data_IF_238070497143
#
_entry.id   IF_238070497143
#
_cell.length_a   1.000
_cell.length_b   1.000
_cell.length_c   1.000
_cell.angle_alpha   90.00
_cell.angle_beta   90.00
_cell.angle_gamma   90.00
#
_symmetry.space_group_name_H-M   'P 1'
#
loop_
_entity.id
_entity.type
_entity.pdbx_description
1 polymer ?
#
# COMPACT_ATOMS: atom_id res chain seq x y z
N UNK A 1 -10.51 -9.97 -27.02
CA UNK A 1 -10.50 -11.11 -25.48
C UNK A 1 -10.73 -12.43 -26.36
N UNK A 2 -11.38 -13.01 -26.97
CA UNK A 2 -11.40 -14.28 -27.65
C UNK A 2 -10.05 -14.70 -27.78
N UNK A 3 -9.39 -13.72 -28.87
CA UNK A 3 -7.85 -14.21 -29.57
C UNK A 3 -6.77 -14.31 -28.12
N UNK A 4 -6.82 -13.49 -27.03
CA UNK A 4 -5.88 -13.36 -26.23
C UNK A 4 -6.09 -14.58 -24.98
N UNK A 5 -7.37 -15.41 -24.85
CA UNK A 5 -7.78 -16.36 -24.23
C UNK A 5 -7.19 -17.55 -24.81
N UNK A 6 -7.79 -17.64 -26.33
CA UNK A 6 -7.01 -18.23 -26.83
C UNK A 6 -5.57 -18.68 -27.06
N UNK A 7 -5.07 -17.26 -27.09
CA UNK A 7 -3.57 -17.51 -26.97
C UNK A 7 -2.88 -17.85 -25.61
N UNK A 8 -3.79 -18.18 -24.06
CA UNK A 8 -3.50 -18.39 -22.99
C UNK A 8 -3.68 -19.84 -22.69
N UNK A 9 -4.80 -20.25 -23.22
CA UNK A 9 -5.05 -21.82 -23.43
C UNK A 9 -3.72 -22.61 -24.44
N UNK A 10 -3.29 -21.97 -25.42
CA UNK A 10 -1.57 -22.12 -26.23
C UNK A 10 -0.60 -22.17 -24.85
N UNK A 11 -0.29 -21.61 -23.92
CA UNK A 11 0.67 -21.09 -23.27
C UNK A 11 1.17 -20.04 -23.53
N UNK A 12 0.65 -19.09 -24.48
CA UNK A 12 1.26 -17.81 -25.16
C UNK A 12 0.57 -16.52 -24.21
N UNK A 13 0.85 -16.39 -22.96
CA UNK A 13 0.04 -15.14 -21.92
C UNK A 13 0.38 -13.68 -22.35
N UNK A 14 1.62 -13.18 -23.11
CA UNK A 14 1.53 -12.22 -23.67
C UNK A 14 0.36 -11.20 -24.01
N UNK A 15 -0.29 -11.43 -24.88
CA UNK A 15 -1.79 -10.86 -25.40
C UNK A 15 -2.67 -10.61 -24.66
N UNK A 16 -2.67 -11.74 -23.18
CA UNK A 16 -3.95 -11.28 -21.76
C UNK A 16 -3.03 -10.06 -21.30
N UNK A 17 -1.91 -10.05 -21.14
CA UNK A 17 -1.18 -9.69 -20.13
C UNK A 17 -1.28 -7.87 -20.45
N UNK A 18 -1.00 -7.85 -21.89
CA UNK A 18 -1.10 -6.56 -22.50
C UNK A 18 -2.38 -6.18 -22.16
N UNK A 19 -3.38 -6.89 -22.18
CA UNK A 19 -4.73 -6.19 -22.19
C UNK A 19 -5.35 -5.99 -21.09
N UNK A 20 -4.61 -6.88 -19.75
CA UNK A 20 -4.72 -6.25 -18.70
C UNK A 20 -3.76 -5.29 -17.61
N UNK A 21 -2.26 -5.18 -18.33
CA UNK A 21 -1.37 -4.19 -17.68
C UNK A 21 -1.39 -2.96 -18.41
N UNK A 22 -2.02 -2.71 -19.45
CA UNK A 22 -1.21 -1.84 -20.10
C UNK A 22 -2.92 -0.04 -19.17
N UNK A 23 -2.62 0.60 -19.56
CA UNK A 23 -3.74 2.23 -19.38
C UNK A 23 -5.00 1.74 -20.39
N UNK A 24 -5.80 0.47 -20.23
CA UNK A 24 -6.81 0.50 -20.90
C UNK A 24 -8.26 1.41 -20.29
N UNK A 25 -8.37 2.40 -21.45
CA UNK A 25 -9.78 3.51 -21.45
C UNK A 25 -10.25 2.35 -21.32
N UNK A 26 -11.53 3.46 -20.12
CA UNK A 26 -12.81 2.21 -19.48
C UNK A 26 -13.79 1.94 -20.48
N UNK A 27 -13.29 1.99 -21.87
CA UNK A 27 -14.47 1.41 -22.42
C UNK A 27 -13.45 -0.32 -22.83
N UNK A 28 -12.39 -0.17 -23.08
CA UNK A 28 -11.77 -0.95 -23.43
C UNK A 28 -12.32 -2.93 -21.92
N UNK A 29 -11.91 -1.96 -21.00
CA UNK A 29 -12.02 -2.50 -19.04
C UNK A 29 -13.99 -2.82 -19.69
N UNK A 30 -14.69 -2.23 -19.72
CA UNK A 30 -16.63 -2.81 -19.70
C UNK A 30 -16.30 -3.70 -20.45
N UNK A 31 -15.54 -3.28 -22.17
CA UNK A 31 -16.08 -4.52 -22.87
C UNK A 31 -15.25 -6.13 -22.18
N UNK A 32 -14.14 -6.12 -21.83
CA UNK A 32 -13.72 -7.52 -20.99
C UNK A 32 -14.36 -7.59 -19.83
N UNK A 33 -14.64 -7.24 -18.93
CA UNK A 33 -16.14 -7.76 -18.14
C UNK A 33 -17.37 -8.10 -18.58
N UNK A 34 -17.70 -7.67 -19.62
CA UNK A 34 -19.00 -8.05 -20.60
C UNK A 34 -18.46 -9.40 -21.20
N UNK A 35 -16.94 -9.59 -21.60
CA UNK A 35 -17.10 -10.66 -22.41
C UNK A 35 -16.85 -12.33 -20.77
N UNK A 36 -16.19 -11.55 -19.84
CA UNK A 36 -16.03 -12.66 -18.53
C UNK A 36 -17.33 -12.90 -17.77
N UNK A 37 -18.16 -11.51 -18.27
CA UNK A 37 -19.84 -12.66 -17.71
C UNK A 37 -20.28 -13.33 -18.79
N UNK A 38 -20.20 -13.10 -19.90
CA UNK A 38 -20.91 -14.09 -21.16
C UNK A 38 -20.64 -15.66 -20.74
N UNK A 39 -18.50 -15.67 -20.63
CA UNK A 39 -18.13 -16.91 -20.70
C UNK A 39 -17.15 -17.55 -19.44
N UNK A 40 -18.05 -18.18 -18.63
CA UNK A 40 -17.53 -18.50 -17.38
C UNK A 40 -16.64 -19.28 -17.17
N UNK A 41 -16.53 -19.98 -18.00
CA UNK A 41 -15.40 -21.30 -18.83
C UNK A 41 -14.37 -20.49 -18.58
N UNK A 42 -14.11 -19.66 -19.28
CA UNK A 42 -13.02 -18.70 -19.03
C UNK A 42 -12.09 -18.16 -17.89
N UNK A 43 -13.19 -17.73 -17.14
CA UNK A 43 -13.33 -17.50 -15.67
C UNK A 43 -12.56 -18.76 -14.57
N UNK A 44 -12.60 -19.83 -14.98
CA UNK A 44 -12.66 -21.01 -14.00
C UNK A 44 -11.48 -21.39 -15.01
N UNK A 45 -10.89 -21.67 -16.48
CA UNK A 45 -9.72 -21.31 -16.35
C UNK A 45 -8.40 -20.81 -15.89
N UNK A 46 -8.94 -19.25 -15.89
CA UNK A 46 -7.92 -18.65 -15.18
C UNK A 46 -7.58 -18.70 -13.56
N UNK A 47 -8.74 -19.30 -12.92
CA UNK A 47 -8.87 -19.84 -11.56
C UNK A 47 -8.24 -21.20 -11.62
N UNK A 48 -8.26 -21.69 -12.22
CA UNK A 48 -7.03 -23.17 -12.35
C UNK A 48 -5.49 -22.69 -12.75
N UNK A 49 -5.47 -22.17 -13.69
CA UNK A 49 -3.96 -21.23 -14.02
C UNK A 49 -3.24 -20.61 -12.98
N UNK A 50 -4.15 -19.95 -12.23
CA UNK A 50 -3.19 -19.55 -10.92
C UNK A 50 -2.59 -20.30 -10.30
N UNK A 51 -2.96 -21.19 -10.16
CA UNK A 51 -2.80 -22.41 -8.70
C UNK A 51 -1.93 -23.03 -9.72
N UNK A 52 -1.34 -22.93 -11.07
CA UNK A 52 -0.82 -24.28 -11.79
C UNK A 52 0.94 -22.96 -11.86
N UNK A 53 0.75 -21.72 -11.92
CA UNK A 53 1.83 -20.79 -12.54
C UNK A 53 3.02 -21.15 -11.22
N UNK A 54 2.58 -21.13 -10.10
CA UNK A 54 3.61 -22.13 -8.62
C UNK A 54 4.79 -22.76 -8.99
N UNK A 55 4.13 -23.24 -10.41
CA UNK A 55 5.54 -24.80 -10.87
C UNK A 55 6.01 -24.50 -12.25
N UNK A 56 5.56 -23.38 -13.35
CA UNK A 56 5.99 -23.35 -14.73
C UNK A 56 6.85 -22.15 -15.07
N UNK A 57 7.55 -22.41 -16.16
CA UNK A 57 8.18 -21.35 -16.31
C UNK A 57 7.40 -21.31 -17.70
N UNK A 58 7.26 -20.01 -18.01
CA UNK A 58 6.73 -19.10 -19.65
C UNK A 58 7.78 -19.55 -20.20
N UNK A 59 7.19 -19.81 -21.65
CA UNK A 59 7.94 -19.71 -23.11
C UNK A 59 7.09 -18.45 -23.39
N UNK A 60 8.54 -18.00 -24.05
CA UNK A 60 8.80 -16.48 -24.34
C UNK A 60 8.70 -16.79 -26.23
N UNK A 61 7.48 -16.40 -26.81
CA UNK A 61 7.47 -16.27 -28.23
C UNK A 61 8.74 -14.98 -28.22
N UNK A 62 9.51 -15.21 -29.01
CA UNK A 62 10.17 -14.17 -29.73
C UNK A 62 9.90 -13.38 -30.27
N UNK A 63 10.19 -11.82 -29.66
CA UNK A 63 10.07 -10.71 -30.72
C UNK A 63 8.54 -10.19 -31.54
N UNK A 64 8.38 -9.08 -30.19
CA UNK A 64 7.60 -7.77 -30.57
C UNK A 64 8.27 -6.96 -29.22
N UNK A 65 9.16 -5.55 -29.66
CA UNK A 65 9.90 -4.45 -28.71
C UNK A 65 8.87 -4.02 -28.08
N UNK A 66 8.00 -3.78 -28.38
CA UNK A 66 6.67 -3.32 -27.22
C UNK A 66 6.30 -4.27 -26.21
N UNK A 67 7.23 -5.74 -25.84
CA UNK A 67 6.76 -6.40 -24.79
C UNK A 67 8.51 -6.11 -23.72
N UNK A 68 8.37 -5.44 -22.78
CA UNK A 68 9.28 -5.23 -22.00
C UNK A 68 9.07 -7.13 -21.25
N UNK A 69 10.56 -7.58 -21.57
CA UNK A 69 10.53 -8.64 -20.64
C UNK A 69 10.87 -8.93 -18.76
N UNK A 70 10.49 -7.58 -18.71
CA UNK A 70 9.85 -7.38 -17.25
C UNK A 70 8.35 -7.87 -16.80
N UNK A 71 7.58 -7.51 -17.46
CA UNK A 71 6.23 -8.00 -16.88
C UNK A 71 5.82 -9.32 -16.95
N UNK A 72 6.51 -10.23 -18.10
CA UNK A 72 6.07 -11.61 -18.61
C UNK A 72 6.92 -12.56 -17.98
N UNK A 73 6.18 -12.72 -16.43
CA UNK A 73 6.86 -13.52 -15.19
C UNK A 73 5.55 -14.02 -14.88
N UNK A 74 5.85 -15.41 -14.15
CA UNK A 74 5.01 -16.42 -14.00
C UNK A 74 4.26 -15.40 -13.09
N UNK A 75 4.11 -15.12 -11.84
CA UNK A 75 3.60 -13.70 -11.17
C UNK A 75 2.89 -12.93 -11.90
N UNK A 76 3.31 -12.05 -12.54
CA UNK A 76 2.55 -11.40 -13.79
C UNK A 76 1.24 -12.25 -14.09
N UNK A 77 1.67 -13.46 -14.66
CA UNK A 77 0.30 -13.99 -15.29
C UNK A 77 -0.68 -13.95 -14.22
N UNK A 78 0.06 -14.81 -12.69
CA UNK A 78 -0.73 -14.97 -11.83
C UNK A 78 -1.66 -13.53 -11.78
N UNK A 79 -1.30 -12.61 -11.05
CA UNK A 79 -1.51 -11.08 -11.06
C UNK A 79 -2.40 -10.62 -12.17
N UNK A 80 -2.08 -10.85 -13.35
CA UNK A 80 -3.21 -10.53 -14.77
C UNK A 80 -4.60 -11.20 -14.23
N UNK A 81 -4.20 -13.17 -14.01
CA UNK A 81 -5.73 -13.45 -13.93
C UNK A 81 -6.29 -13.39 -12.77
N UNK A 82 -5.61 -12.53 -12.10
CA UNK A 82 -6.44 -13.09 -10.43
C UNK A 82 -7.38 -11.22 -10.71
N UNK A 83 -6.56 -9.93 -11.51
CA UNK A 83 -7.68 -9.11 -11.61
C UNK A 83 -9.02 -9.22 -12.80
N UNK A 84 -8.40 -10.14 -13.72
CA UNK A 84 -9.64 -10.89 -14.44
C UNK A 84 -10.77 -11.22 -14.09
N UNK A 85 -10.26 -12.59 -12.94
CA UNK A 85 -11.13 -13.06 -11.98
C UNK A 85 -12.24 -11.78 -11.40
N UNK A 86 -11.43 -11.19 -11.09
CA UNK A 86 -11.82 -9.75 -10.30
C UNK A 86 -12.82 -9.35 -10.59
N UNK A 87 -13.14 -9.41 -12.14
CA UNK A 87 -14.20 -8.41 -12.89
C UNK A 87 -15.30 -9.46 -12.80
N UNK A 88 -15.51 -10.39 -12.28
CA UNK A 88 -16.22 -11.46 -12.47
C UNK A 88 -17.35 -11.67 -10.79
N UNK A 89 -17.64 -10.63 -10.07
CA UNK A 89 -17.58 -10.54 -8.75
C UNK A 89 -19.12 -11.35 -8.37
N UNK A 90 -18.28 -12.99 -8.35
CA UNK A 90 -19.41 -14.13 -7.48
C UNK A 90 -18.69 -14.28 -6.36
N UNK A 91 -19.55 -15.15 -5.77
CA UNK A 91 -19.41 -16.12 -4.09
C UNK A 91 -18.59 -17.08 -4.65
N UNK A 92 -18.24 -18.28 -6.14
CA UNK A 92 -16.94 -18.52 -6.38
C UNK A 92 -15.71 -17.78 -6.60
N UNK A 93 -15.66 -16.40 -7.17
CA UNK A 93 -14.95 -15.85 -6.84
C UNK A 93 -14.45 -14.84 -5.80
N UNK A 94 -14.89 -15.01 -5.10
CA UNK A 94 -14.58 -14.18 -3.72
C UNK A 94 -13.87 -15.26 -3.04
N UNK A 95 -14.61 -16.63 -2.62
CA UNK A 95 -14.22 -17.85 -2.25
C UNK A 95 -12.59 -18.34 -2.81
N UNK A 96 -12.56 -18.06 -4.22
CA UNK A 96 -10.94 -18.32 -4.85
C UNK A 96 -9.98 -17.65 -4.27
N UNK A 97 -10.48 -16.28 -4.42
CA UNK A 97 -9.65 -14.89 -3.83
C UNK A 97 -9.23 -15.11 -2.45
N UNK A 98 -9.93 -15.47 -1.65
CA UNK A 98 -9.40 -15.67 -0.37
C UNK A 98 -8.67 -16.95 -0.21
N UNK A 99 -8.61 -17.84 -0.72
CA UNK A 99 -7.57 -19.14 -0.89
C UNK A 99 -6.56 -18.46 -1.33
N UNK A 100 -6.35 -17.47 -2.65
CA UNK A 100 -5.17 -17.31 -3.02
C UNK A 100 -4.27 -15.86 -2.35
N UNK A 101 -5.16 -15.21 -1.59
CA UNK A 101 -4.68 -14.30 -0.09
C UNK A 101 -3.79 -15.52 0.76
N UNK A 102 -4.68 -16.43 1.00
CA UNK A 102 -4.16 -17.65 2.09
C UNK A 102 -2.73 -17.81 1.64
N UNK A 103 -2.40 -18.79 0.56
CA UNK A 103 -1.96 -20.11 0.44
C UNK A 103 -1.08 -19.60 -0.74
N UNK A 104 -0.87 -18.81 -1.98
CA UNK A 104 -0.24 -18.79 -2.51
C UNK A 104 1.13 -17.85 -2.19
N UNK A 105 2.25 -19.02 -2.68
CA UNK A 105 3.85 -18.96 -2.17
C UNK A 105 4.03 -17.55 -2.46
N UNK A 106 4.02 -16.66 -3.77
CA UNK A 106 4.58 -15.20 -3.84
C UNK A 106 3.85 -14.48 -3.17
N UNK A 107 4.43 -13.47 -2.62
CA UNK A 107 3.65 -12.47 -1.89
C UNK A 107 2.80 -10.96 -2.86
N UNK A 108 3.49 -11.39 -3.94
CA UNK A 108 3.00 -10.36 -5.11
C UNK A 108 1.62 -10.61 -5.46
N UNK A 109 1.16 -11.83 -5.70
CA UNK A 109 -0.24 -12.19 -6.01
C UNK A 109 -0.93 -12.39 -4.96
N UNK A 110 -0.51 -12.82 -4.12
CA UNK A 110 -1.41 -12.98 -2.39
C UNK A 110 -1.92 -11.30 -2.09
N UNK A 111 -0.42 -10.39 -2.39
CA UNK A 111 -1.33 -9.22 -2.22
C UNK A 111 -2.02 -8.53 -3.24
N UNK A 112 -2.36 -8.89 -4.67
CA UNK A 112 -2.90 -8.36 -5.64
C UNK A 112 -4.63 -9.43 -5.06
N UNK A 113 -4.34 -10.71 -4.82
CA UNK A 113 -5.80 -11.20 -4.08
C UNK A 113 -6.72 -10.32 -2.99
N UNK A 114 -6.18 -10.10 -2.16
CA UNK A 114 -6.09 -9.09 -0.83
C UNK A 114 -6.47 -8.04 -1.17
N UNK A 115 -6.05 -7.00 -2.33
CA UNK A 115 -6.28 -5.83 -2.70
C UNK A 115 -7.63 -5.97 -3.62
N UNK A 116 -8.21 -6.77 -4.01
CA UNK A 116 -9.06 -7.34 -4.85
C UNK A 116 -10.19 -7.54 -4.17
N UNK A 117 -10.08 -8.45 -2.71
CA UNK A 117 -10.65 -8.70 -1.71
C UNK A 117 -11.50 -7.24 -1.31
N UNK A 118 -10.45 -6.33 -0.58
CA UNK A 118 -10.73 -5.00 -0.20
C UNK A 118 -11.55 -4.10 -0.87
N UNK A 119 -11.39 -4.42 -2.46
CA UNK A 119 -12.01 -3.24 -3.20
C UNK A 119 -13.41 -3.49 -3.65
N UNK A 120 -13.58 -5.53 -3.83
CA UNK A 120 -15.22 -5.81 -4.32
C UNK A 120 -16.00 -5.79 -2.90
N UNK A 121 -15.56 -6.87 -1.90
CA UNK A 121 -16.05 -7.18 -0.94
C UNK A 121 -15.61 -7.02 0.78
N UNK A 122 -15.36 -5.25 0.51
CA UNK A 122 -15.24 -4.82 2.13
C UNK A 122 -16.15 -4.87 3.25
N UNK A 123 -17.31 -4.96 2.40
CA UNK A 123 -18.68 -5.17 3.52
C UNK A 123 -18.55 -6.49 4.14
N UNK A 124 -18.08 -7.80 3.31
CA UNK A 124 -18.15 -9.25 3.85
C UNK A 124 -17.53 -9.03 5.04
N UNK A 125 -18.20 -9.88 5.97
CA UNK A 125 -17.17 -9.79 7.31
C UNK A 125 -16.42 -10.61 7.44
N UNK A 126 -16.36 -11.89 6.71
CA UNK A 126 -15.43 -13.01 6.25
C UNK A 126 -14.19 -12.68 5.94
N UNK A 127 -14.45 -11.48 4.65
CA UNK A 127 -13.39 -10.76 3.70
C UNK A 127 -12.29 -10.01 4.99
N UNK A 128 -13.54 -9.20 5.93
CA UNK A 128 -12.68 -8.21 6.10
C UNK A 128 -11.90 -9.08 7.68
N UNK A 129 -12.63 -9.79 8.16
CA UNK A 129 -11.80 -10.92 9.37
C UNK A 129 -10.38 -11.43 8.62
N UNK A 130 -10.47 -12.35 7.46
CA UNK A 130 -9.50 -12.85 6.72
C UNK A 130 -8.00 -11.01 6.62
N UNK A 131 -8.62 -10.21 6.49
CA UNK A 131 -7.73 -8.98 5.73
C UNK A 131 -7.40 -8.45 7.06
N UNK A 132 -8.06 -8.44 8.11
CA UNK A 132 -7.50 -7.88 9.45
C UNK A 132 -6.43 -9.11 10.19
N UNK A 133 -6.76 -10.24 9.93
CA UNK A 133 -5.61 -11.38 10.20
C UNK A 133 -4.05 -11.33 9.26
N UNK A 134 -4.21 -11.19 7.95
CA UNK A 134 -3.35 -10.67 6.65
C UNK A 134 -2.41 -9.15 7.63
N UNK A 135 -3.31 -8.23 7.76
CA UNK A 135 -2.78 -7.09 8.60
C UNK A 135 -2.15 -7.43 9.46
N UNK A 136 -2.37 -7.81 10.82
CA UNK A 136 -1.88 -8.41 11.93
C UNK A 136 -1.14 -9.26 11.62
N UNK A 137 -0.72 -10.75 11.32
CA UNK A 137 -0.20 -11.64 11.47
C UNK A 137 0.77 -12.23 10.45
N UNK A 138 0.50 -11.68 9.20
CA UNK A 138 1.10 -11.99 8.16
C UNK A 138 3.00 -12.03 7.94
N UNK A 139 3.27 -12.77 8.03
CA UNK A 139 5.18 -12.69 7.95
C UNK A 139 5.43 -11.74 7.03
N UNK A 140 5.24 -11.02 5.90
CA UNK A 140 5.89 -9.80 4.79
C UNK A 140 5.04 -8.91 5.11
N UNK A 141 6.00 -8.00 5.91
CA UNK A 141 5.60 -6.56 6.11
C UNK A 141 5.14 -5.84 5.18
N UNK A 142 5.41 -5.66 4.46
CA UNK A 142 4.67 -5.09 2.71
C UNK A 142 3.42 -5.55 3.09
N UNK A 143 3.19 -6.59 2.72
CA UNK A 143 1.89 -7.05 2.64
C UNK A 143 0.89 -6.88 4.03
N UNK A 144 1.06 -6.68 5.22
CA UNK A 144 0.86 -6.09 6.11
C UNK A 144 0.38 -4.74 6.39
N UNK A 145 1.42 -3.81 5.57
CA UNK A 145 1.22 -2.16 5.68
C UNK A 145 -0.04 -1.91 4.23
N UNK A 146 0.22 -2.75 3.21
CA UNK A 146 -0.35 -2.55 2.27
C UNK A 146 -2.17 -2.71 2.68
N UNK A 147 -2.03 -4.23 2.85
CA UNK A 147 -4.13 -4.20 3.35
C UNK A 147 -4.68 -3.83 4.40
N UNK A 148 -3.54 -3.23 5.47
CA UNK A 148 -4.39 -1.81 5.83
C UNK A 148 -4.31 -0.81 5.89
N UNK A 149 -3.46 -0.48 4.88
CA UNK A 149 -3.48 0.87 4.25
C UNK A 149 -4.91 1.06 3.76
N UNK A 150 -4.80 -0.05 2.18
CA UNK A 150 -6.83 0.01 1.49
C UNK A 150 -7.62 -0.36 2.70
N UNK A 151 -7.61 -1.29 3.91
CA UNK A 151 -8.74 -0.68 4.79
C UNK A 151 -8.54 0.27 5.34
N UNK A 152 -8.07 0.67 5.57
CA UNK A 152 -8.48 1.97 6.40
C UNK A 152 -9.11 3.09 5.67
N UNK A 153 -8.60 2.82 4.50
CA UNK A 153 -9.76 4.19 3.40
C UNK A 153 -10.64 3.61 3.13
N UNK A 154 -11.61 2.32 2.78
CA UNK A 154 -12.75 2.09 2.88
C UNK A 154 -13.77 1.84 3.92
N UNK A 155 -13.13 1.11 5.40
CA UNK A 155 -13.56 0.73 6.25
C UNK A 155 -12.77 1.57 7.39
N UNK A 156 -12.83 2.83 7.07
CA UNK A 156 -12.35 4.21 8.50
C UNK A 156 -13.02 4.09 9.67
N UNK A 157 -14.14 3.87 9.56
CA UNK A 157 -15.81 3.59 10.46
C UNK A 157 -15.51 2.12 11.44
N UNK A 158 -15.19 1.01 11.10
CA UNK A 158 -14.46 0.09 11.89
C UNK A 158 -13.92 -0.03 12.92
N UNK A 159 -14.69 -0.32 14.12
CA UNK A 159 -13.59 -0.34 15.08
C UNK A 159 -12.44 -1.65 15.15
N UNK A 160 -12.60 -2.55 14.21
CA UNK A 160 -11.96 -3.66 14.03
C UNK A 160 -10.55 -3.25 13.59
N UNK A 161 -10.34 -2.29 12.66
CA UNK A 161 -9.55 -1.90 11.66
C UNK A 161 -8.85 -0.82 12.37
N UNK A 162 -9.77 0.07 13.09
CA UNK A 162 -9.07 0.79 14.54
C UNK A 162 -8.37 0.10 14.96
N UNK A 163 -8.85 -0.76 15.70
CA UNK A 163 -7.98 -1.22 16.92
C UNK A 163 -6.99 -2.23 15.98
N UNK A 164 -6.71 -2.88 15.05
CA UNK A 164 -5.59 -3.80 14.48
C UNK A 164 -4.27 -2.36 14.07
N UNK A 165 -5.02 -1.20 13.89
CA UNK A 165 -3.53 0.11 13.72
C UNK A 165 -3.72 0.11 15.06
N UNK A 166 -4.00 0.47 15.82
CA UNK A 166 -3.79 0.65 17.19
C UNK A 166 -2.18 -0.32 17.87
N UNK A 167 -2.73 -1.56 17.57
CA UNK A 167 -2.01 -2.68 17.78
C UNK A 167 -0.34 -2.66 16.97
N UNK A 168 -0.54 -2.43 15.65
CA UNK A 168 0.43 -2.27 14.77
C UNK A 168 1.21 -0.79 15.22
N UNK A 169 0.62 0.00 15.67
CA UNK A 169 1.30 1.25 16.06
C UNK A 169 2.05 0.98 17.54
N UNK A 170 1.30 0.50 18.42
CA UNK A 170 1.86 -0.30 19.95
C UNK A 170 3.43 -1.18 19.57
N UNK A 171 2.99 -2.30 18.61
CA UNK A 171 4.20 -2.86 18.76
C UNK A 171 4.64 -3.82 17.24
N UNK A 172 4.52 -3.38 16.26
CA UNK A 172 4.84 -4.66 14.75
C UNK A 172 6.19 -4.23 15.14
N UNK A 173 6.42 -5.44 14.65
CA UNK A 173 7.97 -5.93 14.61
C UNK A 173 8.39 -4.71 13.29
N UNK A 174 7.72 -4.78 12.18
CA UNK A 174 8.46 -3.58 10.83
C UNK A 174 8.14 -2.10 11.67
N UNK A 175 9.39 -1.43 11.40
CA UNK A 175 9.16 -0.21 11.62
C UNK A 175 8.39 0.56 10.51
N UNK A 176 8.55 0.78 9.58
CA UNK A 176 7.29 0.86 8.57
C UNK A 176 6.18 0.42 8.31
N UNK A 177 5.60 -0.47 9.08
CA UNK A 177 4.22 -0.26 9.51
C UNK A 177 3.88 0.56 10.70
N UNK A 178 4.88 0.34 11.66
CA UNK A 178 4.61 1.42 12.74
C UNK A 178 4.78 2.79 12.83
N UNK A 179 5.45 3.16 12.02
CA UNK A 179 5.22 4.53 11.56
C UNK A 179 4.01 4.94 10.36
N UNK A 180 3.52 3.75 9.91
CA UNK A 180 2.39 4.25 9.29
C UNK A 180 1.39 4.44 10.51
N UNK A 181 0.86 3.17 10.91
CA UNK A 181 0.15 3.27 12.32
C UNK A 181 -0.04 3.91 12.94
N UNK A 182 1.43 5.06 13.85
CA UNK A 182 1.31 5.82 14.50
C UNK A 182 0.68 7.10 13.83
N UNK A 183 1.08 7.65 12.55
CA UNK A 183 0.50 8.91 11.97
C UNK A 183 -1.16 8.46 11.36
N UNK A 184 -1.51 7.19 11.29
CA UNK A 184 -2.38 7.32 11.05
C UNK A 184 -3.61 7.28 12.48
N UNK A 185 -3.33 7.05 13.30
CA UNK A 185 -3.99 6.96 14.82
C UNK A 185 -3.76 8.62 15.20
N UNK A 186 -2.44 9.19 14.98
CA UNK A 186 -2.37 10.52 14.97
C UNK A 186 -3.62 11.56 14.30
N UNK A 187 -3.46 10.73 13.05
CA UNK A 187 -4.46 12.21 11.97
C UNK A 187 -5.90 11.43 12.24
N UNK A 188 -6.21 10.78 12.07
CA UNK A 188 -7.95 10.18 12.09
C UNK A 188 -8.58 9.34 13.31
N UNK A 189 -7.99 9.34 14.20
CA UNK A 189 -8.36 8.52 15.37
C UNK A 189 -8.34 9.39 16.59
N UNK A 190 -7.72 10.40 16.95
CA UNK A 190 -7.70 11.74 18.32
C UNK A 190 -8.33 11.41 19.48
N UNK A 191 -9.61 10.08 19.78
CA UNK A 191 -10.24 10.19 20.47
C UNK A 191 -9.99 8.98 21.03
N UNK A 192 -9.11 7.41 20.35
CA UNK A 192 -9.11 6.44 21.17
C UNK A 192 -8.80 6.37 22.43
N UNK A 193 -9.30 5.68 23.32
CA UNK A 193 -8.81 5.71 24.17
C UNK A 193 -7.48 5.60 24.90
N UNK A 194 -6.66 4.72 24.28
CA UNK A 194 -5.48 4.23 24.12
C UNK A 194 -4.34 4.96 23.76
N UNK A 195 -4.86 5.58 23.21
CA UNK A 195 -4.25 7.02 22.18
C UNK A 195 -2.81 7.49 22.73
N UNK A 196 -3.47 8.11 23.98
CA UNK A 196 -1.88 8.30 25.23
C UNK A 196 -0.80 8.03 24.87
N UNK A 197 -1.26 6.44 25.13
CA UNK A 197 0.22 5.36 25.77
C UNK A 197 1.02 5.51 24.05
N UNK A 198 0.59 5.62 23.01
CA UNK A 198 1.08 5.10 21.74
C UNK A 198 2.01 6.73 21.73
N UNK A 199 1.82 7.81 22.39
CA UNK A 199 2.76 8.44 21.61
C UNK A 199 3.12 9.42 22.99
N UNK A 200 3.25 8.86 24.23
CA UNK A 200 4.07 9.06 25.00
C UNK A 200 5.52 8.37 24.65
N UNK A 201 6.56 8.75 25.38
CA UNK A 201 7.99 8.25 24.85
C UNK A 201 8.30 8.19 26.14
N UNK A 202 8.13 7.75 27.20
CA UNK A 202 8.42 7.77 28.63
C UNK A 202 9.62 6.67 28.52
N UNK A 203 10.88 6.66 29.30
CA UNK A 203 12.23 5.70 29.33
C UNK A 203 11.60 4.36 29.13
N UNK A 204 10.27 4.03 29.74
CA UNK A 204 10.27 2.45 30.35
C UNK A 204 10.04 1.37 28.72
N UNK A 205 10.26 2.20 27.79
CA UNK A 205 10.29 1.11 27.07
C UNK A 205 11.62 0.57 26.87
N UNK A 206 11.71 -0.80 26.43
CA UNK A 206 12.62 -1.76 27.02
C UNK A 206 13.59 -1.45 25.31
N UNK A 207 13.10 -0.96 24.50
CA UNK A 207 14.13 -0.20 23.48
C UNK A 207 13.61 1.27 23.32
N UNK A 208 14.13 2.69 23.27
CA UNK A 208 13.87 3.49 23.06
C UNK A 208 13.56 3.65 21.73
N UNK A 209 12.52 4.71 20.81
CA UNK A 209 12.24 4.63 19.51
C UNK A 209 13.41 5.39 18.99
N UNK A 210 13.45 5.56 17.77
CA UNK A 210 14.33 6.05 16.80
C UNK A 210 13.89 7.71 16.34
N UNK A 211 15.16 8.30 15.85
CA UNK A 211 14.57 9.84 15.66
C UNK A 211 13.32 10.23 14.86
N UNK A 212 13.13 8.75 14.06
CA UNK A 212 11.95 8.98 13.23
C UNK A 212 10.91 8.58 13.82
N UNK A 213 10.56 7.74 14.75
CA UNK A 213 9.31 7.59 15.68
C UNK A 213 8.91 8.75 16.63
N UNK A 214 10.01 9.35 16.95
CA UNK A 214 9.88 9.94 17.56
C UNK A 214 9.55 11.74 17.12
N UNK A 215 10.13 11.84 15.97
CA UNK A 215 9.43 12.72 14.73
C UNK A 215 7.85 12.64 14.42
N UNK A 216 7.92 11.21 14.22
CA UNK A 216 6.21 11.25 13.57
C UNK A 216 5.45 10.81 14.78
N UNK A 217 5.59 10.62 16.39
CA UNK A 217 4.50 10.77 17.65
C UNK A 217 4.97 12.35 18.04
N UNK A 218 5.55 13.37 17.97
CA UNK A 218 5.81 14.70 18.10
C UNK A 218 4.94 15.53 16.76
N UNK A 219 5.11 14.72 15.62
CA UNK A 219 3.75 14.99 14.81
C UNK A 219 2.18 14.84 14.79
N UNK A 220 2.21 13.67 15.43
CA UNK A 220 1.07 13.16 15.72
C UNK A 220 0.08 14.41 16.85
N UNK A 221 0.94 14.25 18.07
CA UNK A 221 0.58 15.45 19.22
C UNK A 221 0.47 16.90 18.84
N UNK A 222 1.41 17.35 17.84
CA UNK A 222 1.25 18.44 17.18
C UNK A 222 -0.11 18.53 16.46
N UNK A 223 -1.00 18.01 15.93
CA UNK A 223 -1.87 17.31 14.80
C UNK A 223 -3.24 17.54 15.76
N UNK A 224 -2.99 16.70 17.28
CA UNK A 224 -4.05 16.43 18.05
C UNK A 224 -4.26 17.48 19.03
N UNK A 225 -4.76 17.35 20.52
CA UNK A 225 -5.31 17.93 21.36
C UNK A 225 -4.15 18.28 22.73
N UNK A 226 -3.35 17.55 22.18
CA UNK A 226 -2.59 17.18 23.18
C UNK A 226 -1.35 17.54 23.62
N UNK A 227 -1.63 19.36 23.67
CA UNK A 227 -0.50 20.33 23.25
C UNK A 227 0.29 20.17 24.23
N UNK A 228 0.26 19.87 25.68
CA UNK A 228 0.70 19.92 27.22
C UNK A 228 2.21 18.89 26.55
N UNK A 229 1.39 17.74 26.77
CA UNK A 229 2.76 16.43 25.78
C UNK A 229 3.70 16.75 24.72
N UNK A 230 2.81 17.29 23.53
CA UNK A 230 3.53 18.03 22.48
C UNK A 230 4.79 19.19 23.11
N UNK A 231 4.46 19.98 23.81
CA UNK A 231 5.20 21.03 24.32
C UNK A 231 6.57 20.42 24.81
N UNK A 232 6.03 19.40 26.17
CA UNK A 232 7.12 18.66 27.07
C UNK A 232 8.16 18.03 26.10
N UNK A 233 7.68 16.76 25.36
CA UNK A 233 8.62 15.86 24.81
C UNK A 233 9.22 16.76 23.82
N UNK A 234 8.88 18.07 23.14
CA UNK A 234 9.66 19.11 21.91
C UNK A 234 10.64 19.71 22.58
N UNK A 235 10.38 19.87 24.33
CA UNK A 235 11.54 20.79 24.75
C UNK A 235 12.39 19.84 24.84
N UNK A 236 12.42 18.34 25.61
CA UNK A 236 13.60 17.33 25.94
C UNK A 236 13.99 16.68 24.43
N UNK A 237 13.36 16.91 23.81
CA UNK A 237 14.43 16.60 22.21
C UNK A 237 15.34 16.87 21.69
N UNK A 238 16.58 15.66 21.66
CA UNK A 238 18.02 16.19 21.71
C UNK A 238 18.57 16.02 19.97
N UNK A 239 17.55 15.52 19.43
CA UNK A 239 17.91 15.55 18.00
C UNK A 239 18.11 16.60 17.22
N UNK A 240 18.88 17.01 16.56
CA UNK A 240 19.26 18.16 15.75
C UNK A 240 18.27 18.45 14.79
N UNK A 241 17.68 17.16 14.02
CA UNK A 241 16.90 17.25 12.48
C UNK A 241 15.59 17.58 13.59
N UNK A 242 15.11 16.53 14.32
CA UNK A 242 13.80 16.64 14.90
C UNK A 242 13.15 17.88 16.02
N UNK A 243 14.43 18.70 16.35
CA UNK A 243 13.96 19.87 16.99
C UNK A 243 14.18 20.95 15.65
N UNK A 244 14.71 20.39 14.55
CA UNK A 244 14.61 21.54 13.61
C UNK A 244 13.10 22.14 12.96
N UNK A 245 12.36 20.54 12.86
CA UNK A 245 11.06 20.00 12.55
C UNK A 245 10.14 21.05 13.44
N UNK A 246 10.45 20.77 14.45
CA UNK A 246 9.36 20.87 15.64
C UNK A 246 9.56 22.37 16.04
N UNK A 247 10.49 23.12 15.72
CA UNK A 247 10.73 24.93 15.22
C UNK A 247 9.69 25.33 14.33
N UNK A 248 9.48 25.01 12.90
CA UNK A 248 8.95 24.46 11.91
C UNK A 248 7.57 24.59 12.26
N UNK A 249 7.28 23.52 13.13
CA UNK A 249 5.37 23.44 13.82
C UNK A 249 5.18 24.47 14.49
N UNK A 250 6.39 25.11 15.69
CA UNK A 250 5.85 25.60 16.76
C UNK A 250 5.28 27.31 15.55
N UNK A 251 6.51 27.19 14.46
CA UNK A 251 5.76 28.70 13.57
C UNK A 251 4.70 28.35 12.72
N UNK A 252 4.45 27.40 12.73
CA UNK A 252 3.10 27.02 11.91
C UNK A 252 2.19 27.37 12.79
N UNK A 253 1.99 26.64 13.65
CA UNK A 253 0.67 26.80 15.07
C UNK A 253 0.59 28.42 15.26
N UNK A 254 1.82 28.96 15.93
CA UNK A 254 1.86 30.59 16.73
C UNK A 254 1.42 31.73 15.89
N UNK A 255 1.95 31.50 14.23
CA UNK A 255 1.69 32.24 12.92
C UNK A 255 2.01 31.85 11.65
N UNK A 256 0.55 31.31 11.21
CA UNK A 256 0.94 30.46 10.27
C UNK A 256 0.85 30.97 8.60
N UNK A 257 0.48 32.66 8.45
CA UNK A 257 0.92 33.41 7.77
C UNK A 257 2.19 33.22 7.40
N UNK A 258 3.42 33.59 8.67
CA UNK A 258 4.76 33.48 8.13
C UNK A 258 5.33 32.45 7.67
N UNK A 259 4.74 31.31 8.31
CA UNK A 259 5.25 29.57 8.21
C UNK A 259 4.64 29.50 7.06
N UNK A 260 3.65 30.01 6.02
CA UNK A 260 3.43 29.69 5.18
C UNK A 260 4.42 29.94 3.82
N UNK A 261 4.78 31.29 4.03
CA UNK A 261 5.98 31.79 3.16
C UNK A 261 7.23 30.72 3.22
N UNK A 262 7.42 30.93 4.57
CA UNK A 262 8.82 29.99 5.34
C UNK A 262 8.67 28.34 5.08
N UNK A 263 7.29 27.52 4.58
CA UNK A 263 7.51 26.26 4.07
C UNK A 263 7.26 26.30 2.49
N UNK A 264 6.53 27.18 1.91
CA UNK A 264 6.74 27.36 0.63
C UNK A 264 8.17 27.44 -0.05
N UNK A 265 8.99 27.94 0.39
CA UNK A 265 10.83 28.59 0.29
C UNK A 265 10.93 27.33 0.69
N UNK A 266 10.82 26.28 1.24
CA UNK A 266 11.74 24.93 2.27
C UNK A 266 11.25 24.27 1.09
N UNK A 267 10.25 24.10 0.54
CA UNK A 267 9.99 22.83 -0.11
C UNK A 267 10.14 23.21 -1.55
N UNK A 268 9.80 24.40 -1.83
CA UNK A 268 10.74 24.93 -3.08
C UNK A 268 12.31 24.09 -2.71
N UNK A 269 12.91 24.72 -2.09
CA UNK A 269 14.39 24.70 -1.83
C UNK A 269 14.89 23.31 -1.99
N UNK A 270 14.24 22.37 -1.19
CA UNK A 270 14.45 20.96 -0.90
C UNK A 270 13.60 20.30 -2.47
N UNK A 271 13.09 20.55 -3.36
CA UNK A 271 12.06 20.24 -4.54
C UNK A 271 13.79 20.42 -5.33
N UNK A 272 14.20 22.19 -5.97
CA UNK A 272 15.15 22.40 -6.20
C UNK A 272 16.47 21.73 -5.96
N UNK A 273 16.72 21.21 -4.76
CA UNK A 273 17.83 20.38 -4.34
C UNK A 273 17.70 18.83 -4.70
N UNK A 274 16.81 18.18 -4.71
CA UNK A 274 16.33 17.38 -5.62
C UNK A 274 16.39 16.97 -6.96
N UNK A 275 16.03 18.19 -7.22
CA UNK A 275 16.24 18.30 -9.03
C UNK A 275 17.68 18.19 -9.50
N UNK A 276 18.09 18.87 -8.75
CA UNK A 276 19.84 19.07 -9.29
C UNK A 276 20.97 18.13 -8.59
N UNK A 277 20.38 17.46 -7.82
CA UNK A 277 20.46 15.76 -7.66
C UNK A 277 20.79 14.82 -8.53
N UNK A 278 19.51 14.97 -8.88
CA UNK A 278 19.12 13.90 -10.21
C UNK A 278 19.62 14.47 -11.51
N UNK A 279 19.44 15.61 -11.61
CA UNK A 279 20.19 16.48 -12.81
C UNK A 279 22.00 16.08 -13.07
N UNK A 280 22.61 15.78 -11.98
CA UNK A 280 23.93 15.24 -11.71
C UNK A 280 24.25 13.72 -11.45
N UNK A 281 22.83 13.32 -11.41
CA UNK A 281 22.78 11.74 -11.46
C UNK A 281 22.73 11.18 -12.76
N UNK A 282 21.94 12.19 -13.75
CA UNK A 282 21.90 12.03 -15.44
C UNK A 282 23.01 12.60 -16.03
N UNK A 283 24.27 12.72 -15.85
CA UNK A 283 25.16 12.93 -16.61
C UNK A 283 25.41 14.41 -17.35
N UNK A 284 24.54 15.46 -16.80
CA UNK A 284 24.18 16.61 -17.46
C UNK A 284 24.42 18.01 -17.39
N UNK A 285 25.89 17.83 -17.45
CA UNK A 285 26.56 19.09 -17.03
C UNK A 285 25.94 20.46 -17.74
N UNK A 286 26.32 21.30 -17.19
CA UNK A 286 25.02 23.14 -17.93
C UNK A 286 26.47 22.78 -19.23
N UNK A 287 25.34 23.36 -20.27
CA UNK A 287 26.28 23.58 -21.31
C UNK A 287 26.34 25.16 -21.16
N UNK A 288 27.86 25.41 -21.43
CA UNK A 288 28.17 26.96 -21.72
C UNK A 288 28.09 27.22 -22.66
#
# INVERSE_FOLDING_TARGET
MAEALAAWRSERFAPFLLLLNRYLVPVEQATITAWLQIHPEDVRMLMRDVRRFSDRTLTLEASDPRYSRRYLTPVGAQQAALRAIARVPTDETREFLIGCAQDLPDDAPRETAALLLVTLWSNDPSVTTLLLDIAQHDSAPSLRLRVIRELSLVCARDPAVRETIYRMAAGDPDTGVRLFALRWMGQWWPDHPERASLFDTEPQADTPPTSRERLVRLQALASGSDRTEWERQSAEETDAEVRAQMRRVRLLRGSPERAAHAVFHDRLSFGLRRLLKARRRAGCGPAE
#
